data_IF_472373740752
#
_entry.id   IF_472373740752
#
_cell.length_a   1.000
_cell.length_b   1.000
_cell.length_c   1.000
_cell.angle_alpha   90.00
_cell.angle_beta   90.00
_cell.angle_gamma   90.00
#
_symmetry.space_group_name_H-M   'P 1'
#
loop_
_entity.id
_entity.type
_entity.pdbx_description
1 polymer ?
#
# COMPACT_ATOMS: atom_id res chain seq x y z
N UNK A 1 12.45 8.55 0.75
CA UNK A 1 11.60 8.14 1.88
C UNK A 1 13.40 7.57 3.01
N UNK A 2 13.44 7.88 3.79
CA UNK A 2 14.82 7.41 4.68
C UNK A 2 14.51 5.96 5.01
N UNK A 3 13.43 5.31 4.74
CA UNK A 3 13.10 4.10 5.46
C UNK A 3 14.24 3.30 4.69
N UNK A 4 14.69 1.67 5.29
CA UNK A 4 15.44 0.90 4.48
C UNK A 4 14.85 -0.71 4.27
N UNK A 5 13.54 -0.36 4.34
CA UNK A 5 12.62 -1.67 4.26
C UNK A 5 13.38 -2.92 3.17
N UNK A 6 13.97 -3.98 3.84
CA UNK A 6 13.95 -5.01 3.17
C UNK A 6 13.38 -5.40 1.75
N UNK A 7 11.90 -5.19 1.41
CA UNK A 7 11.59 -5.34 0.55
C UNK A 7 11.05 -4.74 -0.36
N UNK A 8 11.55 -3.16 -0.29
CA UNK A 8 11.38 -1.92 -1.08
C UNK A 8 11.62 -2.47 -2.14
N UNK A 9 10.46 -2.28 -3.10
CA UNK A 9 11.00 -2.13 -4.68
C UNK A 9 11.37 -1.13 -5.30
N UNK A 10 11.37 0.03 -4.33
CA UNK A 10 12.10 1.41 -5.08
C UNK A 10 13.51 1.87 -4.53
N UNK A 11 14.19 0.74 -4.40
CA UNK A 11 15.60 1.14 -4.08
C UNK A 11 16.63 0.99 -5.00
N UNK A 12 16.51 0.50 -5.90
CA UNK A 12 17.07 0.68 -7.41
C UNK A 12 16.80 1.26 -8.30
N UNK A 13 15.39 1.85 -8.32
CA UNK A 13 14.86 2.84 -9.30
C UNK A 13 15.13 3.73 -8.80
N UNK A 14 15.46 4.27 -7.37
CA UNK A 14 15.99 6.25 -7.46
C UNK A 14 17.60 6.09 -7.55
N UNK A 15 18.19 5.39 -7.89
CA UNK A 15 19.47 5.08 -8.28
C UNK A 15 20.01 6.64 -9.61
N UNK A 16 18.59 6.30 -10.15
CA UNK A 16 18.78 7.18 -11.48
C UNK A 16 17.44 8.30 -11.74
N UNK A 17 17.06 9.20 -11.39
CA UNK A 17 16.68 10.69 -11.46
C UNK A 17 16.48 11.26 -12.19
N UNK A 18 16.77 10.92 -13.57
CA UNK A 18 17.04 11.36 -15.11
C UNK A 18 15.83 11.33 -15.88
N UNK A 19 14.93 12.32 -15.97
CA UNK A 19 14.10 12.14 -16.43
C UNK A 19 12.85 12.29 -15.35
N UNK A 20 13.09 12.40 -14.52
CA UNK A 20 11.44 12.45 -13.79
C UNK A 20 11.46 14.30 -13.82
N UNK A 21 10.04 14.05 -14.29
CA UNK A 21 9.51 15.46 -14.51
C UNK A 21 8.35 15.30 -14.07
N UNK A 22 7.78 16.42 -13.00
CA UNK A 22 6.52 16.71 -12.44
C UNK A 22 5.45 16.70 -13.54
N UNK A 23 5.90 17.54 -14.33
CA UNK A 23 4.79 18.10 -16.03
C UNK A 23 4.45 16.32 -16.44
N UNK A 24 5.05 15.47 -16.79
CA UNK A 24 5.21 14.30 -17.14
C UNK A 24 4.25 13.28 -16.87
N UNK A 25 4.69 13.85 -15.20
CA UNK A 25 3.60 12.66 -14.32
C UNK A 25 1.82 13.51 -14.12
N UNK A 26 2.16 14.70 -14.07
CA UNK A 26 0.74 15.66 -14.51
C UNK A 26 0.29 15.08 -15.77
N UNK A 27 1.06 15.24 -16.75
CA UNK A 27 0.06 14.43 -18.25
C UNK A 27 -0.41 13.06 -18.32
N UNK A 28 0.58 11.92 -17.23
CA UNK A 28 0.12 11.42 -17.32
C UNK A 28 -1.14 10.77 -16.62
N UNK A 29 -1.24 11.62 -15.12
CA UNK A 29 -2.69 11.62 -14.55
C UNK A 29 -3.81 12.33 -15.79
N UNK A 30 -3.50 12.81 -16.33
CA UNK A 30 -4.63 13.24 -17.41
C UNK A 30 -4.83 12.16 -18.59
N UNK A 31 -3.85 11.34 -18.88
CA UNK A 31 -4.09 10.87 -19.80
C UNK A 31 -5.04 9.13 -19.53
N UNK A 32 -4.68 8.63 -17.97
CA UNK A 32 -5.51 8.04 -17.01
C UNK A 32 -6.55 8.39 -16.81
N UNK A 33 -7.22 9.32 -16.80
CA UNK A 33 -8.71 10.04 -16.89
C UNK A 33 -9.32 9.60 -17.98
N UNK A 34 -8.74 9.99 -19.23
CA UNK A 34 -9.32 9.57 -20.39
C UNK A 34 -9.59 8.15 -20.39
N UNK A 35 -8.11 7.32 -20.28
CA UNK A 35 -8.41 5.59 -20.77
C UNK A 35 -9.22 5.03 -19.38
N UNK A 36 -9.46 5.63 -18.26
CA UNK A 36 -9.90 4.88 -17.08
C UNK A 36 -10.84 5.88 -16.64
N UNK A 37 -12.01 6.46 -17.05
CA UNK A 37 -12.46 7.74 -16.12
C UNK A 37 -12.73 6.93 -14.41
N UNK A 38 -12.92 5.79 -14.40
CA UNK A 38 -13.22 5.54 -12.94
C UNK A 38 -12.24 4.76 -12.00
N UNK A 39 -11.10 5.29 -12.77
CA UNK A 39 -10.03 4.51 -11.64
C UNK A 39 -9.70 5.26 -10.25
N UNK A 40 -9.30 5.12 -9.41
CA UNK A 40 -8.78 5.59 -8.27
C UNK A 40 -7.36 5.91 -8.51
N UNK A 41 -6.55 7.13 -7.83
CA UNK A 41 -5.60 6.98 -8.08
C UNK A 41 -4.30 6.25 -6.45
N UNK A 42 -3.37 6.09 -6.62
CA UNK A 42 -2.45 5.45 -5.60
C UNK A 42 -1.20 6.67 -5.56
N UNK A 43 -1.25 7.41 -4.73
CA UNK A 43 0.16 7.92 -4.63
C UNK A 43 1.06 6.98 -3.75
N UNK A 44 2.38 6.37 -4.13
CA UNK A 44 3.50 5.90 -3.60
C UNK A 44 4.39 6.61 -4.04
N UNK A 45 5.64 5.61 -3.82
CA UNK A 45 6.84 6.14 -4.20
C UNK A 45 8.04 5.95 -2.83
N UNK A 46 8.16 6.61 -3.02
CA UNK A 46 9.50 6.89 -2.23
C UNK A 46 8.73 7.14 -0.57
N UNK A 47 8.33 9.05 -0.49
CA UNK A 47 7.49 9.17 0.44
C UNK A 47 6.75 10.22 -0.20
N UNK A 48 5.35 10.09 -0.17
CA UNK A 48 4.58 11.58 -1.20
C UNK A 48 4.08 12.53 -0.02
N UNK A 49 4.53 12.69 1.30
CA UNK A 49 4.63 13.94 2.28
C UNK A 49 6.17 14.69 2.09
N UNK A 50 7.10 13.95 1.85
CA UNK A 50 8.85 14.52 1.56
C UNK A 50 9.05 15.99 0.65
N UNK A 51 8.03 16.26 -0.10
CA UNK A 51 7.77 17.31 -1.26
C UNK A 51 6.15 17.91 -0.76
N UNK A 52 5.70 18.59 0.08
CA UNK A 52 4.48 19.37 0.06
C UNK A 52 4.02 19.32 -1.37
N UNK A 53 4.93 20.68 -1.80
CA UNK A 53 4.69 21.56 -2.55
C UNK A 53 4.31 20.94 -4.25
N UNK A 54 5.57 19.67 -4.57
CA UNK A 54 5.24 18.90 -5.79
C UNK A 54 4.46 17.78 -5.75
N UNK A 55 3.74 17.23 -4.29
CA UNK A 55 2.69 16.64 -4.27
C UNK A 55 1.31 17.55 -4.35
N UNK A 56 1.61 18.47 -3.99
CA UNK A 56 -0.05 19.22 -4.18
C UNK A 56 -0.10 19.89 -5.55
N UNK A 57 0.68 19.56 -6.38
CA UNK A 57 0.78 19.97 -7.55
C UNK A 57 -0.19 18.81 -8.20
N UNK A 58 0.70 17.29 -8.17
CA UNK A 58 0.28 16.33 -8.70
C UNK A 58 -1.47 15.93 -7.62
N UNK A 59 -1.83 16.52 -6.27
CA UNK A 59 -2.92 15.89 -6.25
C UNK A 59 -4.15 17.20 -7.55
N UNK A 60 -3.50 18.18 -7.38
CA UNK A 60 -4.79 19.02 -8.12
C UNK A 60 -4.43 18.60 -9.56
N UNK A 61 -3.79 17.69 -9.81
CA UNK A 61 -3.74 17.24 -11.82
C UNK A 61 -4.96 16.16 -11.50
N UNK A 62 -5.28 15.46 -10.49
CA UNK A 62 -6.35 14.36 -10.65
C UNK A 62 -7.63 15.22 -10.22
N UNK A 63 -8.34 14.67 -11.57
CA UNK A 63 -10.04 15.44 -11.66
C UNK A 63 -10.67 14.46 -10.24
N UNK A 64 -11.60 15.58 -9.80
CA UNK A 64 -12.57 15.38 -8.49
C UNK A 64 -13.29 14.03 -9.01
N UNK A 65 -13.31 13.78 -10.06
CA UNK A 65 -14.06 12.54 -10.36
C UNK A 65 -13.87 11.06 -9.76
N UNK A 66 -12.33 11.07 -9.32
CA UNK A 66 -11.49 10.02 -8.97
C UNK A 66 -11.07 10.38 -7.51
N UNK A 67 -10.72 9.02 -6.63
CA UNK A 67 -10.44 9.14 -5.84
C UNK A 67 -8.87 8.84 -5.40
N UNK A 68 -8.39 9.88 -4.59
CA UNK A 68 -6.49 9.70 -3.67
C UNK A 68 -6.21 8.37 -2.63
N UNK A 69 -5.78 7.72 -2.72
CA UNK A 69 -5.32 6.68 -1.68
C UNK A 69 -3.41 7.08 -1.73
N UNK A 70 -3.42 6.98 -0.37
CA UNK A 70 -1.66 7.61 -0.01
C UNK A 70 -1.20 6.64 0.40
N UNK A 71 0.51 5.87 -0.10
CA UNK A 71 0.83 5.15 0.68
C UNK A 71 1.78 5.83 1.55
N UNK A 72 1.93 5.77 2.58
CA UNK A 72 2.76 6.71 3.67
C UNK A 72 3.45 6.14 4.97
N UNK A 73 4.53 6.60 5.22
CA UNK A 73 5.83 6.09 6.69
C UNK A 73 4.98 7.01 7.48
N UNK A 74 4.53 8.29 7.39
CA UNK A 74 3.58 9.24 8.45
C UNK A 74 4.11 9.34 9.36
N UNK A 75 4.96 10.33 10.11
CA UNK A 75 5.66 11.30 9.52
C UNK A 75 6.71 10.90 9.10
N UNK A 76 7.70 9.48 9.56
CA UNK A 76 8.79 9.54 9.79
C UNK A 76 10.15 9.71 8.45
N UNK A 77 9.20 9.58 7.41
CA UNK A 77 10.28 9.47 6.43
C UNK A 77 10.30 10.82 5.94
N UNK A 78 9.19 11.94 6.22
CA UNK A 78 9.60 12.96 5.96
C UNK A 78 10.57 14.16 6.76
N UNK A 79 11.17 15.33 6.47
CA UNK A 79 11.78 16.04 7.22
C UNK A 79 10.47 17.27 7.48
N UNK A 80 9.37 16.88 7.16
CA UNK A 80 8.34 17.97 7.31
C UNK A 80 8.14 17.77 9.16
N UNK A 81 7.37 19.42 9.80
CA UNK A 81 6.98 19.35 10.89
C UNK A 81 5.04 18.58 10.56
N UNK A 82 4.94 17.71 11.93
CA UNK A 82 4.14 17.20 12.41
C UNK A 82 2.90 17.86 11.56
N UNK A 83 2.45 18.90 12.29
CA UNK A 83 1.37 19.77 11.75
C UNK A 83 1.53 20.26 10.79
N UNK A 84 2.58 20.60 9.35
CA UNK A 84 2.21 20.78 8.41
C UNK A 84 2.17 19.25 7.56
N UNK A 85 1.95 18.55 8.05
CA UNK A 85 1.59 17.67 7.16
C UNK A 85 -0.02 17.54 7.44
N UNK A 86 -0.50 17.35 8.90
CA UNK A 86 -1.63 17.53 9.06
C UNK A 86 -2.58 18.35 8.00
N UNK A 87 -2.46 19.84 8.30
CA UNK A 87 -2.72 20.86 7.65
C UNK A 87 -2.60 21.10 6.35
N UNK A 88 -1.61 20.14 5.56
CA UNK A 88 -1.89 19.21 4.17
C UNK A 88 -2.76 18.98 3.47
N UNK A 89 -3.19 17.63 4.70
CA UNK A 89 -3.81 16.55 4.63
C UNK A 89 -5.45 17.37 4.96
N UNK A 90 -5.74 17.73 5.95
CA UNK A 90 -6.87 18.45 6.18
C UNK A 90 -7.60 19.65 5.17
N UNK A 91 -6.51 20.24 4.40
CA UNK A 91 -6.59 21.37 3.02
C UNK A 91 -7.15 20.24 1.62
N UNK A 92 -7.02 18.96 2.09
CA UNK A 92 -7.66 17.85 0.88
C UNK A 92 -7.78 17.16 1.61
N UNK A 93 -8.31 16.99 2.19
CA UNK A 93 -9.16 15.96 2.69
C UNK A 93 -10.35 15.80 1.82
N UNK A 94 -11.21 16.45 0.97
CA UNK A 94 -12.79 15.95 0.61
C UNK A 94 -11.90 15.19 -0.76
N UNK A 95 -10.54 15.17 -1.40
CA UNK A 95 -10.03 14.92 -2.53
C UNK A 95 -9.52 12.99 -1.88
N UNK A 96 -8.91 13.06 -0.68
CA UNK A 96 -8.28 11.62 -0.18
C UNK A 96 -9.40 10.73 0.56
N UNK A 97 -9.51 9.58 -0.20
CA UNK A 97 -10.40 8.96 0.39
C UNK A 97 -9.62 8.06 1.50
N UNK A 98 -8.39 7.38 1.75
CA UNK A 98 -7.79 6.72 2.32
C UNK A 98 -6.31 7.16 2.19
N UNK A 99 -5.79 7.14 3.67
CA UNK A 99 -4.15 6.97 4.19
C UNK A 99 -3.59 5.72 4.36
N UNK A 100 -3.17 4.73 3.13
CA UNK A 100 -2.37 3.88 3.95
C UNK A 100 -1.26 3.98 4.46
N UNK A 101 -0.52 3.75 5.89
CA UNK A 101 -0.07 4.04 6.78
C UNK A 101 1.06 2.74 6.97
N UNK A 102 2.18 2.82 6.52
CA UNK A 102 3.76 1.89 6.99
C UNK A 102 3.69 1.69 8.23
N UNK A 103 3.25 0.31 8.69
CA UNK A 103 4.00 0.04 10.35
C UNK A 103 3.69 -1.20 10.43
N UNK A 104 5.46 -1.79 10.42
CA UNK A 104 5.35 -3.35 10.23
C UNK A 104 5.71 -3.65 11.59
N UNK A 105 5.66 -4.79 11.88
CA UNK A 105 5.71 -6.12 12.81
C UNK A 105 7.05 -5.86 13.18
N UNK A 106 7.61 -5.59 12.41
CA UNK A 106 9.19 -6.14 12.40
C UNK A 106 10.29 -4.80 12.56
N UNK A 107 9.73 -3.54 12.42
CA UNK A 107 10.69 -2.27 12.87
C UNK A 107 11.32 -2.10 11.70
N UNK A 108 11.19 -1.87 10.44
CA UNK A 108 12.06 -1.60 9.43
C UNK A 108 11.55 0.11 9.28
N UNK A 109 10.43 0.71 10.26
CA UNK A 109 10.18 2.27 10.35
C UNK A 109 11.02 2.68 11.25
N UNK A 110 11.73 3.71 11.03
CA UNK A 110 12.54 3.97 12.43
C UNK A 110 11.75 4.63 13.57
N UNK A 111 10.84 5.64 13.60
CA UNK A 111 10.05 5.59 14.59
C UNK A 111 8.42 5.88 14.44
N UNK A 112 7.87 5.55 15.23
CA UNK A 112 6.31 5.52 14.69
C UNK A 112 5.74 6.58 15.56
N UNK A 113 5.23 7.29 15.38
CA UNK A 113 4.49 8.49 16.00
C UNK A 113 2.61 8.24 15.64
N UNK A 114 2.31 7.34 16.79
CA UNK A 114 0.96 6.54 16.69
C UNK A 114 -0.12 7.59 16.99
N UNK A 115 -0.23 8.34 18.00
CA UNK A 115 -0.82 9.77 18.14
C UNK A 115 -1.15 10.45 17.28
N UNK A 116 -0.18 10.52 16.24
CA UNK A 116 -0.77 11.58 14.83
C UNK A 116 -2.17 11.22 13.89
N UNK A 117 -1.76 9.08 14.13
CA UNK A 117 -2.81 8.87 13.30
C UNK A 117 -4.27 8.74 14.01
N UNK A 118 -4.33 9.55 15.15
CA UNK A 118 -5.59 9.48 15.90
C UNK A 118 -6.13 11.26 16.01
N UNK A 119 -5.17 12.15 15.14
CA UNK A 119 -5.33 13.08 14.34
C UNK A 119 -5.84 13.30 12.49
N UNK A 120 -5.88 12.29 12.12
CA UNK A 120 -6.03 12.27 11.08
C UNK A 120 -7.52 12.66 10.32
N UNK A 121 -7.80 13.86 9.77
CA UNK A 121 -8.87 13.93 9.75
C UNK A 121 -9.63 13.29 8.76
N UNK A 122 -9.23 11.80 7.83
CA UNK A 122 -9.81 11.02 6.57
C UNK A 122 -9.57 9.77 7.50
N UNK A 123 -9.85 8.94 6.67
CA UNK A 123 -10.03 7.16 6.69
C UNK A 123 -8.61 6.60 6.56
N UNK A 124 -7.88 6.16 7.95
CA UNK A 124 -6.63 5.43 7.45
C UNK A 124 -6.79 4.01 7.58
N UNK A 125 -5.46 3.70 7.08
CA UNK A 125 -5.24 1.82 7.06
C UNK A 125 -4.13 1.76 7.52
N UNK A 126 -3.66 0.69 8.04
CA UNK A 126 -2.22 0.42 8.62
C UNK A 126 -1.93 -0.48 7.68
N UNK A 127 -1.14 -0.74 7.20
CA UNK A 127 -0.39 -1.26 6.22
C UNK A 127 0.91 -2.13 6.83
N UNK A 128 0.93 -3.21 7.00
CA UNK A 128 1.59 -4.32 7.51
C UNK A 128 2.20 -4.98 6.45
N UNK A 129 3.61 -5.37 6.36
CA UNK A 129 4.62 -6.69 5.64
C UNK A 129 5.01 -7.46 6.25
N UNK A 130 4.50 -8.68 6.15
CA UNK A 130 4.20 -10.11 6.88
C UNK A 130 5.88 -10.73 6.31
N UNK A 131 6.83 -11.27 7.14
CA UNK A 131 7.77 -11.86 6.35
C UNK A 131 7.89 -13.27 6.85
N UNK A 132 8.70 -14.31 6.03
CA UNK A 132 9.23 -15.45 6.63
C UNK A 132 9.37 -15.45 8.01
N UNK A 133 8.87 -16.11 8.63
CA UNK A 133 9.38 -16.01 10.20
C UNK A 133 8.98 -14.95 11.09
N UNK A 134 8.11 -14.57 10.60
CA UNK A 134 7.36 -13.46 11.76
C UNK A 134 7.01 -13.70 12.99
N UNK A 135 7.36 -13.14 14.15
CA UNK A 135 6.49 -13.40 15.68
C UNK A 135 5.24 -13.55 15.66
N UNK A 136 4.98 -14.84 15.17
CA UNK A 136 3.49 -14.99 14.81
C UNK A 136 2.37 -14.18 16.65
N UNK A 137 3.70 -14.34 17.67
CA UNK A 137 2.72 -14.22 18.87
C UNK A 137 2.77 -12.33 19.40
N UNK A 138 3.25 -11.73 18.39
CA UNK A 138 3.12 -10.37 18.05
C UNK A 138 1.92 -9.83 17.59
N UNK A 139 1.11 -10.73 16.64
CA UNK A 139 0.10 -10.21 16.39
C UNK A 139 -1.08 -9.42 16.60
N UNK A 140 -1.26 -10.32 17.89
CA UNK A 140 -1.89 -9.84 18.88
C UNK A 140 -2.19 -8.68 19.64
N UNK A 141 -1.08 -8.30 20.15
CA UNK A 141 -0.54 -7.03 20.74
C UNK A 141 -0.55 -5.84 19.38
N UNK A 142 -0.11 -6.07 18.53
CA UNK A 142 0.02 -5.40 17.23
C UNK A 142 -1.50 -5.28 16.77
N UNK A 143 -2.27 -5.84 16.61
CA UNK A 143 -4.11 -5.78 16.47
C UNK A 143 -4.49 -4.68 17.75
N UNK A 144 -4.04 -4.82 18.72
CA UNK A 144 -4.75 -4.32 19.95
C UNK A 144 -3.83 -3.01 19.47
N UNK A 145 -3.25 -2.80 19.32
CA UNK A 145 -2.20 -1.37 19.35
C UNK A 145 -3.22 -0.73 18.66
N UNK A 146 -3.51 -0.71 17.40
CA UNK A 146 -3.90 -0.09 16.43
C UNK A 146 -5.84 -0.05 16.10
N UNK A 147 -6.35 -0.97 17.68
CA UNK A 147 -7.79 -1.21 17.58
C UNK A 147 -8.28 0.31 18.59
N UNK A 148 -7.47 0.51 19.74
CA UNK A 148 -7.82 1.42 19.64
C UNK A 148 -7.97 2.99 19.13
N UNK A 149 -7.34 3.42 18.21
CA UNK A 149 -7.82 4.30 16.80
C UNK A 149 -9.28 4.25 16.43
N UNK A 150 -9.65 5.57 16.62
CA UNK A 150 -10.66 5.75 15.78
C UNK A 150 -10.79 5.24 14.34
N UNK A 151 -11.53 4.65 13.74
CA UNK A 151 -11.78 3.89 12.27
C UNK A 151 -10.41 3.60 12.00
N UNK A 152 -9.67 3.40 12.62
CA UNK A 152 -8.43 1.95 12.00
C UNK A 152 -8.80 0.80 11.68
N UNK A 153 -8.06 0.26 10.36
CA UNK A 153 -8.23 -1.10 10.11
C UNK A 153 -6.68 -1.51 9.31
N UNK A 154 -6.55 -2.61 9.18
CA UNK A 154 -4.87 -3.21 8.89
C UNK A 154 -5.09 -3.86 7.92
N UNK A 155 -4.17 -3.52 7.02
CA UNK A 155 -4.20 -4.47 6.11
C UNK A 155 -2.82 -5.48 6.22
N UNK A 156 -2.29 -6.37 5.95
CA UNK A 156 -1.50 -7.45 6.24
C UNK A 156 -1.20 -8.11 4.56
N UNK A 157 0.01 -7.71 4.37
CA UNK A 157 0.63 -8.37 3.07
C UNK A 157 2.14 -9.60 2.93
N UNK A 158 1.94 -10.22 2.96
CA UNK A 158 3.05 -11.18 2.57
C UNK A 158 4.27 -10.44 2.10
N UNK A 159 5.46 -10.53 2.20
CA UNK A 159 6.76 -10.43 1.56
C UNK A 159 7.03 -11.41 0.17
N UNK A 160 6.67 -10.76 -0.74
CA UNK A 160 6.65 -10.91 -2.01
C UNK A 160 8.51 -11.62 -2.63
N UNK A 161 9.46 -10.59 -2.00
CA UNK A 161 10.46 -10.84 -2.09
C UNK A 161 11.27 -12.26 -1.30
N UNK A 162 10.34 -12.87 -0.64
CA UNK A 162 10.36 -13.66 0.15
C UNK A 162 10.01 -15.21 -1.58
N UNK A 163 9.50 -14.93 -2.12
CA UNK A 163 9.27 -15.60 -2.69
C UNK A 163 9.71 -15.58 -4.06
N UNK A 164 9.72 -17.42 -4.43
CA UNK A 164 10.70 -17.48 -5.75
C UNK A 164 9.77 -18.69 -6.45
N UNK A 165 10.27 -18.93 -7.88
CA UNK A 165 9.14 -19.54 -8.59
C UNK A 165 8.65 -20.88 -8.33
N UNK A 166 9.53 -21.68 -7.54
CA UNK A 166 9.88 -23.16 -6.88
C UNK A 166 8.91 -22.88 -5.39
N UNK A 167 8.53 -21.66 -4.95
CA UNK A 167 7.89 -21.78 -3.66
C UNK A 167 6.93 -20.66 -3.50
N UNK A 168 6.25 -20.01 -5.43
CA UNK A 168 5.13 -19.19 -5.33
C UNK A 168 3.82 -19.48 -4.29
N UNK A 169 3.51 -20.79 -4.30
CA UNK A 169 2.25 -21.34 -3.71
C UNK A 169 2.64 -21.61 -2.00
N UNK A 170 3.29 -20.51 -1.07
CA UNK A 170 3.78 -20.62 -0.34
C UNK A 170 3.26 -21.33 1.22
N UNK A 171 3.36 -22.37 1.96
CA UNK A 171 3.56 -22.95 3.22
C UNK A 171 3.35 -21.50 3.79
N UNK A 172 4.33 -20.66 3.63
CA UNK A 172 4.19 -19.63 4.78
C UNK A 172 2.97 -19.06 4.76
N UNK A 173 2.63 -18.33 3.14
CA UNK A 173 1.41 -17.55 3.21
C UNK A 173 0.04 -18.22 3.59
N UNK A 174 0.17 -19.26 3.47
CA UNK A 174 -0.86 -20.11 4.02
C UNK A 174 -0.59 -20.63 5.73
N UNK A 175 0.28 -20.29 6.33
CA UNK A 175 0.69 -20.15 7.58
C UNK A 175 0.00 -18.40 8.30
N UNK A 176 0.25 -17.68 7.66
CA UNK A 176 -0.13 -16.57 7.59
C UNK A 176 -1.18 -16.33 8.13
N UNK A 177 -2.16 -16.88 7.03
CA UNK A 177 -3.63 -16.95 6.71
C UNK A 177 -4.29 -18.06 8.15
N UNK A 178 -3.57 -19.18 8.46
CA UNK A 178 -4.09 -19.81 9.68
C UNK A 178 -3.97 -18.81 11.15
N UNK A 179 -2.65 -18.37 10.99
CA UNK A 179 -2.56 -17.88 11.92
C UNK A 179 -3.83 -16.72 12.40
N UNK A 180 -3.79 -16.04 11.33
CA UNK A 180 -5.08 -14.66 11.50
C UNK A 180 -6.33 -15.41 11.92
N UNK A 181 -6.73 -17.10 11.22
CA UNK A 181 -7.70 -17.35 11.41
C UNK A 181 -7.75 -18.08 13.04
N UNK A 182 -6.71 -17.76 13.70
CA UNK A 182 -6.61 -18.36 15.12
C UNK A 182 -6.98 -17.09 16.13
N UNK A 183 -6.48 -15.81 15.53
CA UNK A 183 -7.06 -14.77 16.44
C UNK A 183 -7.62 -13.90 15.92
N UNK A 184 -8.53 -13.70 14.86
CA UNK A 184 -9.35 -13.30 14.38
C UNK A 184 -10.61 -13.85 13.83
N UNK A 185 -12.06 -13.10 13.29
CA UNK A 185 -13.30 -13.92 12.93
C UNK A 185 -12.85 -13.96 11.40
N UNK A 186 -12.79 -14.76 10.68
CA UNK A 186 -12.66 -14.89 9.08
C UNK A 186 -14.13 -14.12 8.46
N UNK A 187 -14.33 -13.65 7.71
CA UNK A 187 -15.72 -12.66 7.06
C UNK A 187 -15.82 -13.16 5.63
N UNK A 188 -14.48 -13.55 4.71
CA UNK A 188 -15.03 -14.06 3.84
C UNK A 188 -13.90 -13.54 2.31
N UNK A 189 -13.83 -13.77 1.23
CA UNK A 189 -12.67 -13.25 0.61
C UNK A 189 -13.16 -12.16 -0.22
N UNK A 190 -12.09 -11.21 -0.53
CA UNK A 190 -12.84 -9.98 -1.72
C UNK A 190 -13.82 -10.44 -2.70
N UNK A 191 -14.11 -10.03 -3.23
CA UNK A 191 -15.04 -10.13 -4.76
C UNK A 191 -13.87 -10.21 -6.11
N UNK A 192 -12.73 -9.75 -5.86
CA UNK A 192 -12.08 -9.37 -7.11
C UNK A 192 -12.02 -10.76 -7.64
N UNK A 193 -11.67 -11.22 -8.55
CA UNK A 193 -11.52 -12.37 -9.55
C UNK A 193 -10.16 -13.01 -9.41
N UNK A 194 -9.12 -12.81 -8.91
CA UNK A 194 -7.91 -13.23 -8.53
C UNK A 194 -8.26 -13.89 -6.69
N UNK A 195 -9.06 -13.40 -5.60
CA UNK A 195 -9.44 -13.95 -4.67
C UNK A 195 -8.55 -14.10 -3.76
N UNK A 196 -7.32 -12.97 -3.71
CA UNK A 196 -6.17 -12.89 -3.20
C UNK A 196 -6.36 -12.12 -1.73
N UNK A 197 -7.57 -11.29 -1.54
CA UNK A 197 -8.00 -10.85 -0.30
C UNK A 197 -8.62 -11.36 0.61
N UNK A 198 -7.92 -11.52 1.79
CA UNK A 198 -9.02 -12.34 2.71
C UNK A 198 -9.79 -11.64 4.09
N UNK A 199 -10.80 -11.20 4.13
CA UNK A 199 -10.90 -10.28 4.98
C UNK A 199 -11.51 -10.88 6.66
N UNK A 200 -11.22 -10.29 7.50
CA UNK A 200 -11.14 -10.36 8.94
C UNK A 200 -11.91 -9.16 10.05
N UNK A 201 -12.75 -9.66 10.70
CA UNK A 201 -13.04 -8.78 12.17
C UNK A 201 -12.23 -9.31 12.99
N UNK A 202 -11.59 -8.78 13.88
CA UNK A 202 -10.92 -8.33 15.08
C UNK A 202 -11.66 -7.22 16.23
N UNK A 203 -12.16 -8.08 16.73
CA UNK A 203 -13.01 -7.38 17.96
C UNK A 203 -13.84 -5.84 17.31
N UNK A 204 -14.32 -6.02 16.38
CA UNK A 204 -14.75 -5.19 15.71
C UNK A 204 -13.91 -3.86 14.65
N UNK A 205 -13.05 -4.06 14.58
CA UNK A 205 -11.65 -3.65 13.29
C UNK A 205 -11.86 -4.40 11.91
N UNK A 206 -11.94 -3.90 11.36
CA UNK A 206 -11.65 -4.52 9.84
C UNK A 206 -10.27 -5.07 9.89
N UNK A 207 -9.81 -6.19 9.49
CA UNK A 207 -8.36 -6.91 8.66
C UNK A 207 -8.62 -7.23 7.73
N UNK A 208 -8.02 -6.96 6.79
CA UNK A 208 -7.07 -7.72 5.27
C UNK A 208 -6.04 -8.27 5.18
N UNK A 209 -6.12 -9.23 5.05
CA UNK A 209 -4.95 -10.48 4.22
C UNK A 209 -4.64 -10.58 2.75
N UNK A 210 -3.64 -10.09 2.32
CA UNK A 210 -3.23 -9.91 1.12
C UNK A 210 -1.94 -10.93 0.64
N UNK A 211 -2.20 -12.24 0.30
CA UNK A 211 -1.67 -12.90 -0.42
C UNK A 211 -0.74 -13.00 -1.19
N UNK A 212 0.42 -12.89 -1.18
CA UNK A 212 1.24 -12.78 -3.08
C UNK A 212 0.46 -14.30 -3.61
N UNK A 213 0.23 -13.38 -4.61
CA UNK A 213 -0.03 -14.66 -5.63
C UNK A 213 1.20 -15.10 -7.02
N UNK A 214 1.19 -15.79 -7.21
CA UNK A 214 2.14 -16.85 -8.78
C UNK A 214 1.58 -16.33 -9.78
N UNK A 215 2.17 -15.08 -10.22
CA UNK A 215 1.77 -14.69 -11.63
C UNK A 215 3.31 -15.27 -12.75
N UNK A 216 2.58 -16.25 -13.96
CA UNK A 216 3.14 -16.36 -14.61
C UNK A 216 3.31 -15.50 -15.69
N UNK A 217 4.35 -14.77 -16.28
CA UNK A 217 4.55 -14.13 -17.27
C UNK A 217 4.11 -14.73 -18.97
N UNK A 218 3.53 -14.51 -19.72
CA UNK A 218 4.08 -14.98 -20.79
C UNK A 218 4.00 -13.72 -21.76
N UNK A 219 4.70 -13.92 -22.86
CA UNK A 219 5.05 -12.95 -23.91
C UNK A 219 4.42 -13.43 -25.45
N UNK A 220 3.63 -12.45 -25.43
CA UNK A 220 2.49 -12.92 -26.94
C UNK A 220 2.76 -11.69 -27.31
N UNK A 221 3.38 -12.21 -28.50
CA UNK A 221 3.44 -11.52 -29.76
C UNK A 221 2.06 -11.39 -30.42
N UNK A 222 1.11 -10.14 -31.09
CA UNK A 222 0.36 -10.14 -31.86
C UNK A 222 0.89 -10.21 -33.37
N UNK A 223 -0.20 -11.48 -34.01
CA UNK A 223 0.61 -11.82 -35.41
C UNK A 223 0.40 -10.80 -36.15
N UNK A 224 -0.74 -9.71 -36.24
CA UNK A 224 -1.48 -9.01 -36.82
C UNK A 224 -0.65 -7.10 -37.17
N UNK A 225 -0.61 -7.15 -35.48
CA UNK A 225 0.63 -5.43 -35.26
C UNK A 225 2.04 -5.73 -34.91
N UNK A 226 2.30 -7.14 -34.61
CA UNK A 226 3.70 -7.49 -34.41
C UNK A 226 3.85 -6.94 -32.96
N UNK A 227 2.98 -6.45 -32.05
CA UNK A 227 3.68 -5.62 -31.12
C UNK A 227 3.47 -7.17 -30.14
N UNK A 228 4.61 -7.03 -29.36
CA UNK A 228 4.72 -7.63 -27.63
C UNK A 228 4.24 -7.41 -26.94
N UNK A 229 3.47 -8.20 -26.08
CA UNK A 229 2.58 -7.84 -24.94
C UNK A 229 2.97 -8.92 -23.67
N UNK A 230 3.65 -8.35 -22.58
CA UNK A 230 3.83 -9.14 -21.43
C UNK A 230 2.14 -9.40 -20.52
N UNK A 231 1.45 -10.60 -20.95
CA UNK A 231 0.99 -10.95 -20.16
C UNK A 231 0.95 -11.92 -18.84
N UNK A 232 0.03 -11.19 -17.92
CA UNK A 232 0.21 -11.92 -16.42
C UNK A 232 -1.11 -12.81 -16.35
N UNK A 233 -0.96 -14.24 -16.10
CA UNK A 233 -1.86 -15.35 -15.55
C UNK A 233 -1.59 -15.25 -14.13
N UNK A 234 -3.20 -15.58 -14.11
CA UNK A 234 -3.15 -16.59 -12.75
C UNK A 234 -2.65 -17.84 -12.61
N UNK A 235 -1.68 -18.55 -11.84
CA UNK A 235 -1.86 -19.85 -12.40
C UNK A 235 -2.53 -20.74 -10.92
#
# INVERSE_FOLDING_TARGET
CKNHCPFCINKEEYADMTGFSLEKICESIGRMDNISPRCDFVFTGGEPFANLEAFQIMMDAVPPTHKIYINTTLPVSTDQPEETVLDFIERNMRKIACINVSRHLQHYVVESNDSLLAKLPVPFRVNCVLYKNYPAEQLVPYMERFRKLPGASIQFRFDYTATTPENLYEEEGDKILQDLKKVARYTGLDGCRMRCGFHFDYKGMELTYHKTLPYSTIVETDPVSGVTYDILYDI
#
